data_IF_097574159901
#
_entry.id   IF_097574159901
#
_cell.length_a   1.000
_cell.length_b   1.000
_cell.length_c   1.000
_cell.angle_alpha   90.00
_cell.angle_beta   90.00
_cell.angle_gamma   90.00
#
_symmetry.space_group_name_H-M   'P 1'
#
loop_
_entity.id
_entity.type
_entity.pdbx_description
1 polymer ?
#
# COMPACT_ATOMS: atom_id res chain seq x y z
N UNK A 1 5.16 -32.93 47.21
CA UNK A 1 5.65 -34.08 47.22
C UNK A 1 5.28 -35.38 46.18
N UNK A 2 6.80 -35.85 45.78
CA UNK A 2 6.55 -37.49 45.28
C UNK A 2 5.59 -38.52 44.75
N UNK A 3 5.96 -38.71 43.27
CA UNK A 3 7.05 -39.11 42.80
C UNK A 3 5.96 -39.99 41.78
N UNK A 4 7.04 -40.50 40.17
CA UNK A 4 6.95 -41.51 39.66
C UNK A 4 5.55 -42.44 38.95
N UNK A 5 5.92 -43.32 37.64
CA UNK A 5 6.96 -43.38 36.69
C UNK A 5 6.43 -43.61 34.94
N UNK A 6 7.15 -44.40 34.28
CA UNK A 6 7.16 -43.98 33.04
C UNK A 6 8.41 -45.01 32.85
N UNK A 7 7.80 -46.38 32.21
CA UNK A 7 9.19 -47.54 32.27
C UNK A 7 9.84 -47.24 31.00
N UNK A 8 11.39 -47.41 31.01
CA UNK A 8 12.24 -48.40 30.39
C UNK A 8 11.93 -48.89 28.45
N UNK A 9 12.91 -49.16 28.19
CA UNK A 9 13.78 -49.18 28.31
C UNK A 9 15.43 -48.93 26.87
N UNK A 10 16.53 -49.48 27.04
CA UNK A 10 17.90 -50.16 27.42
C UNK A 10 18.97 -49.50 26.27
N UNK A 11 19.85 -48.91 27.21
CA UNK A 11 21.24 -49.48 26.11
C UNK A 11 22.53 -49.93 27.29
N UNK A 12 23.53 -50.06 26.43
CA UNK A 12 24.81 -49.91 27.06
C UNK A 12 25.00 -51.67 27.76
N UNK A 13 26.40 -52.01 27.10
CA UNK A 13 27.74 -53.05 27.73
C UNK A 13 28.17 -53.53 26.71
N UNK A 14 29.69 -53.29 25.92
CA UNK A 14 30.71 -52.70 26.62
C UNK A 14 32.15 -53.33 25.96
N UNK A 15 33.16 -52.12 25.83
CA UNK A 15 34.34 -52.00 26.19
C UNK A 15 35.24 -52.97 25.75
N UNK A 16 36.48 -53.22 25.51
CA UNK A 16 37.70 -52.67 25.44
C UNK A 16 39.08 -53.06 25.02
N UNK A 17 39.42 -51.71 24.41
CA UNK A 17 41.48 -51.57 24.64
C UNK A 17 42.10 -52.07 23.64
N UNK A 18 43.16 -52.29 23.43
CA UNK A 18 44.63 -51.88 22.76
C UNK A 18 44.93 -51.60 21.30
N UNK A 19 46.03 -51.13 21.20
CA UNK A 19 47.40 -50.38 21.31
C UNK A 19 48.43 -49.56 20.38
N UNK A 20 49.14 -49.00 21.30
CA UNK A 20 50.20 -48.01 19.77
C UNK A 20 50.71 -48.87 18.62
N UNK A 21 51.50 -48.34 17.63
CA UNK A 21 52.23 -47.36 17.98
C UNK A 21 52.63 -46.77 16.43
N UNK A 22 53.59 -45.94 15.94
CA UNK A 22 54.32 -44.99 14.45
C UNK A 22 54.25 -44.15 14.63
N UNK A 23 55.01 -43.23 14.20
CA UNK A 23 55.29 -41.78 14.33
C UNK A 23 56.20 -41.60 13.30
N UNK A 24 56.14 -40.52 12.25
CA UNK A 24 57.11 -39.59 12.30
C UNK A 24 56.13 -38.43 11.78
N UNK A 25 56.94 -37.20 12.65
CA UNK A 25 57.44 -35.87 12.77
C UNK A 25 57.56 -35.07 11.50
N UNK A 26 57.61 -33.97 11.09
CA UNK A 26 57.86 -32.86 12.12
C UNK A 26 57.14 -31.41 12.10
N UNK A 27 56.88 -31.19 13.41
CA UNK A 27 56.92 -29.18 13.60
C UNK A 27 57.00 -28.29 12.95
N UNK A 28 56.46 -27.09 13.11
CA UNK A 28 55.64 -26.61 14.35
C UNK A 28 54.83 -25.15 14.05
N UNK A 29 54.46 -25.02 15.22
CA UNK A 29 53.47 -23.55 15.43
C UNK A 29 54.81 -23.20 17.01
N UNK A 30 54.80 -22.10 17.26
CA UNK A 30 53.77 -21.06 17.45
C UNK A 30 53.95 -19.54 17.59
N UNK A 31 53.56 -18.71 17.15
CA UNK A 31 53.58 -17.24 18.12
C UNK A 31 52.18 -16.42 17.92
N UNK A 32 51.14 -16.37 19.05
CA UNK A 32 50.08 -15.59 18.80
C UNK A 32 50.72 -14.43 19.06
N UNK A 33 49.82 -13.08 18.70
CA UNK A 33 50.20 -11.47 19.70
C UNK A 33 49.10 -10.89 18.88
N UNK A 34 48.09 -11.25 19.96
CA UNK A 34 46.96 -9.60 19.90
C UNK A 34 47.19 -8.33 20.39
N UNK A 35 47.16 -7.50 20.10
CA UNK A 35 46.43 -6.04 21.09
C UNK A 35 46.26 -4.81 20.11
N UNK A 36 44.88 -4.46 20.02
CA UNK A 36 44.99 -3.38 19.89
C UNK A 36 44.32 -2.50 19.07
N UNK A 37 43.91 -1.25 18.61
CA UNK A 37 43.36 0.01 17.77
C UNK A 37 43.64 0.99 17.56
N UNK A 38 43.94 1.70 16.37
CA UNK A 38 44.89 2.90 16.09
C UNK A 38 43.92 3.83 16.03
N UNK A 39 44.18 5.61 16.51
CA UNK A 39 42.83 5.70 17.19
C UNK A 39 42.83 7.23 16.47
N UNK A 40 41.49 7.75 15.97
CA UNK A 40 40.95 9.08 16.16
C UNK A 40 41.54 9.50 16.10
N UNK A 41 42.59 10.72 15.04
CA UNK A 41 43.73 11.44 14.86
C UNK A 41 42.51 13.09 14.43
N UNK A 42 42.02 13.58 15.19
CA UNK A 42 42.02 15.10 15.49
C UNK A 42 43.05 16.01 15.05
N UNK A 43 43.21 16.73 14.00
CA UNK A 43 44.10 17.97 13.92
C UNK A 43 43.49 18.92 13.92
N UNK A 44 44.04 19.97 15.56
CA UNK A 44 44.05 20.67 15.76
C UNK A 44 45.22 21.58 15.36
N UNK A 45 45.09 22.69 14.80
CA UNK A 45 46.39 23.56 14.19
C UNK A 45 45.42 25.28 14.33
N UNK A 46 45.70 25.95 14.92
CA UNK A 46 45.50 27.57 15.26
C UNK A 46 46.44 28.00 14.17
N UNK A 47 45.93 29.37 13.49
CA UNK A 47 46.69 30.19 12.91
C UNK A 47 45.90 31.00 13.07
N UNK A 48 46.26 32.22 13.56
CA UNK A 48 45.88 33.47 13.43
C UNK A 48 45.52 34.34 12.32
N UNK A 49 44.48 35.04 12.10
CA UNK A 49 44.32 36.49 11.01
C UNK A 49 42.79 37.24 11.43
N UNK A 50 43.47 38.16 12.54
CA UNK A 50 42.42 39.21 12.92
C UNK A 50 42.07 40.01 11.86
N UNK A 51 41.09 40.36 12.10
CA UNK A 51 40.15 41.84 10.70
C UNK A 51 38.86 42.06 11.48
N UNK A 52 38.65 43.10 12.83
CA UNK A 52 37.68 43.59 13.66
C UNK A 52 36.09 43.36 12.87
N UNK A 53 35.58 43.32 14.27
CA UNK A 53 33.89 43.23 13.93
C UNK A 53 33.64 44.47 14.94
N UNK A 54 32.98 45.08 14.74
CA UNK A 54 32.43 46.53 15.70
C UNK A 54 30.80 46.21 15.74
N UNK A 55 30.68 46.12 17.01
CA UNK A 55 29.02 45.74 17.69
C UNK A 55 28.66 46.69 18.24
N UNK A 56 27.89 47.32 18.08
CA UNK A 56 27.16 48.87 18.85
C UNK A 56 26.19 48.01 19.67
N UNK A 57 26.14 48.65 20.92
CA UNK A 57 25.23 48.14 21.75
C UNK A 57 23.86 48.58 21.55
N UNK A 58 23.16 47.81 22.36
CA UNK A 58 21.28 48.20 22.49
C UNK A 58 21.40 49.01 23.46
N UNK A 59 20.54 49.80 23.57
CA UNK A 59 19.00 50.24 24.53
C UNK A 59 18.06 49.83 24.56
N UNK A 60 17.24 50.01 25.86
CA UNK A 60 16.37 48.74 26.42
C UNK A 60 14.73 49.16 25.98
N UNK A 61 13.66 47.76 26.11
CA UNK A 61 12.78 48.22 26.28
C UNK A 61 11.75 49.19 26.72
N UNK A 62 10.87 49.50 25.49
CA UNK A 62 9.67 50.15 26.10
C UNK A 62 8.36 49.55 25.53
N UNK A 63 7.51 49.41 26.26
CA UNK A 63 5.71 48.56 25.90
C UNK A 63 5.23 49.35 25.90
N UNK A 64 4.74 48.86 24.56
CA UNK A 64 3.45 50.14 23.78
C UNK A 64 2.11 49.42 24.34
N UNK A 65 1.46 51.05 25.16
CA UNK A 65 0.56 51.34 25.16
C UNK A 65 -0.56 50.88 24.40
N UNK A 66 -1.57 49.88 25.08
CA UNK A 66 -3.17 50.00 25.01
C UNK A 66 -3.98 51.08 24.48
N UNK A 67 -4.03 51.33 23.29
CA UNK A 67 -4.93 52.40 22.16
C UNK A 67 -5.94 51.44 22.42
N UNK A 68 -7.06 53.00 23.37
CA UNK A 68 -8.45 52.84 23.37
C UNK A 68 -8.98 53.07 21.89
N UNK A 69 -9.98 52.43 21.23
CA UNK A 69 -10.69 52.50 20.41
C UNK A 69 -11.69 53.72 20.45
N UNK A 70 -11.64 54.17 19.03
CA UNK A 70 -13.17 55.58 19.21
C UNK A 70 -13.74 55.29 17.62
N UNK A 71 -14.78 55.75 16.99
CA UNK A 71 -15.59 54.85 16.27
C UNK A 71 -15.85 55.62 14.94
N UNK A 72 -16.28 54.71 14.32
CA UNK A 72 -16.81 54.54 12.92
C UNK A 72 -16.68 55.72 11.57
N UNK A 73 -16.80 54.82 10.91
CA UNK A 73 -17.19 55.01 9.25
C UNK A 73 -18.21 53.22 8.64
N UNK A 74 -19.11 53.31 8.53
CA UNK A 74 -19.94 52.00 7.97
C UNK A 74 -19.63 52.69 6.45
N UNK A 75 -19.01 52.04 5.54
CA UNK A 75 -19.07 51.88 4.30
C UNK A 75 -21.09 50.36 4.16
N UNK A 76 -21.48 51.18 3.44
CA UNK A 76 -22.34 50.27 2.89
C UNK A 76 -22.47 50.06 1.40
N UNK A 77 -21.99 48.31 1.24
CA UNK A 77 -21.94 47.58 0.54
C UNK A 77 -23.27 47.72 -0.38
N UNK A 78 -23.48 47.24 -1.90
CA UNK A 78 -24.43 47.28 -2.32
C UNK A 78 -25.37 45.39 -2.07
N UNK A 79 -26.44 45.78 -1.35
CA UNK A 79 -27.13 44.40 -1.47
C UNK A 79 -26.76 43.17 -1.87
N UNK A 80 -26.60 42.52 -1.01
CA UNK A 80 -27.24 40.93 -1.74
C UNK A 80 -28.44 40.98 -2.28
N UNK A 81 -28.82 39.87 -3.48
CA UNK A 81 -29.86 39.98 -4.32
C UNK A 81 -30.57 39.02 -3.55
N UNK A 82 -31.61 39.16 -3.56
CA UNK A 82 -33.10 38.52 -2.88
C UNK A 82 -32.97 36.66 -3.47
N UNK A 83 -33.23 36.06 -2.29
CA UNK A 83 -33.34 34.69 -2.90
C UNK A 83 -34.23 34.60 -3.73
N UNK A 84 -33.95 32.85 -4.98
CA UNK A 84 -34.71 32.45 -5.36
C UNK A 84 -36.42 32.29 -4.77
N UNK A 85 -37.30 32.03 -5.24
CA UNK A 85 -38.50 31.81 -4.61
C UNK A 85 -38.40 30.71 -4.95
N UNK A 86 -38.87 29.98 -3.60
CA UNK A 86 -38.75 28.33 -3.21
C UNK A 86 -39.81 27.91 -3.64
N UNK A 87 -39.69 27.21 -5.15
CA UNK A 87 -40.43 26.37 -5.68
C UNK A 87 -40.94 24.95 -4.82
N UNK A 88 -41.89 25.12 -4.51
CA UNK A 88 -42.65 24.05 -3.18
C UNK A 88 -42.38 22.73 -4.65
N UNK A 89 -41.39 22.06 -4.19
CA UNK A 89 -41.17 20.45 -4.60
C UNK A 89 -42.22 19.46 -4.38
N UNK A 90 -43.06 19.18 -5.27
CA UNK A 90 -44.39 18.33 -5.08
C UNK A 90 -43.58 16.95 -4.78
N UNK A 91 -44.11 16.19 -3.53
CA UNK A 91 -43.29 15.06 -3.38
C UNK A 91 -42.93 14.15 -4.60
N UNK A 92 -42.05 13.40 -4.79
CA UNK A 92 -41.56 12.39 -5.69
C UNK A 92 -43.08 11.62 -5.92
N UNK A 93 -44.11 10.80 -7.01
CA UNK A 93 -44.77 10.09 -7.06
C UNK A 93 -44.32 8.76 -5.95
N UNK A 94 -45.62 7.85 -5.38
CA UNK A 94 -45.27 6.91 -5.19
C UNK A 94 -44.62 5.96 -6.09
N UNK A 95 -43.73 4.98 -5.34
CA UNK A 95 -42.63 3.75 -6.56
C UNK A 95 -44.30 3.44 -6.51
N UNK A 96 -44.18 2.85 -8.13
CA UNK A 96 -45.20 1.80 -8.97
C UNK A 96 -45.46 0.25 -7.41
N UNK A 97 -46.47 0.48 -7.20
CA UNK A 97 -46.75 -1.30 -6.48
C UNK A 97 -45.80 -2.46 -7.40
N UNK A 98 -45.10 -3.55 -6.93
CA UNK A 98 -45.08 -4.64 -7.47
C UNK A 98 -46.27 -5.19 -8.18
N UNK A 99 -46.25 -5.17 -9.51
CA UNK A 99 -47.22 -5.96 -10.25
C UNK A 99 -46.99 -7.50 -9.39
N UNK A 100 -47.94 -7.95 -8.80
CA UNK A 100 -48.06 -9.21 -8.90
C UNK A 100 -47.88 -9.78 -9.66
N UNK A 101 -46.35 -10.70 -9.60
CA UNK A 101 -45.88 -11.66 -10.70
C UNK A 101 -46.83 -12.52 -11.30
N UNK A 102 -47.96 -12.47 -12.45
CA UNK A 102 -49.03 -13.32 -12.84
C UNK A 102 -48.42 -14.27 -13.03
N UNK A 103 -48.17 -15.56 -11.94
CA UNK A 103 -47.91 -17.12 -12.92
C UNK A 103 -48.23 -17.48 -14.33
N UNK A 104 -47.30 -17.83 -14.34
CA UNK A 104 -46.60 -18.82 -15.56
C UNK A 104 -45.25 -18.37 -16.74
N UNK A 105 -44.25 -18.30 -15.76
CA UNK A 105 -43.09 -18.86 -16.38
C UNK A 105 -43.18 -20.60 -15.85
N UNK A 106 -43.57 -21.00 -17.20
CA UNK A 106 -43.35 -22.63 -17.81
C UNK A 106 -42.16 -22.74 -16.60
N UNK A 107 -42.02 -23.68 -15.98
CA UNK A 107 -40.71 -24.50 -15.40
C UNK A 107 -40.17 -25.19 -16.75
N UNK A 108 -38.80 -24.14 -16.77
CA UNK A 108 -37.95 -24.57 -17.94
C UNK A 108 -36.99 -25.74 -16.39
N UNK A 109 -37.11 -27.11 -16.80
CA UNK A 109 -37.30 -28.11 -16.67
C UNK A 109 -34.92 -27.71 -16.97
N UNK A 110 -34.42 -27.47 -15.80
CA UNK A 110 -33.11 -27.30 -15.71
C UNK A 110 -32.46 -28.98 -15.58
N UNK A 111 -32.61 -29.51 -15.39
CA UNK A 111 -32.28 -30.64 -15.55
C UNK A 111 -30.77 -31.06 -14.76
N UNK A 112 -29.81 -31.67 -15.47
CA UNK A 112 -28.38 -31.65 -15.14
C UNK A 112 -27.71 -30.81 -14.95
N UNK A 113 -28.38 -29.22 -15.17
CA UNK A 113 -27.30 -27.99 -15.06
C UNK A 113 -27.61 -27.47 -13.84
N UNK A 114 -29.25 -27.88 -13.20
CA UNK A 114 -29.56 -27.74 -11.37
C UNK A 114 -28.37 -28.51 -10.56
N UNK A 115 -27.66 -29.83 -11.10
CA UNK A 115 -27.61 -30.59 -10.20
C UNK A 115 -25.74 -30.14 -10.60
N UNK A 116 -25.28 -29.94 -11.70
CA UNK A 116 -24.14 -28.99 -11.51
C UNK A 116 -23.97 -27.90 -11.20
N UNK A 117 -24.68 -27.08 -11.22
CA UNK A 117 -25.00 -25.79 -9.75
C UNK A 117 -24.79 -26.03 -8.48
N UNK A 118 -25.74 -26.85 -8.11
CA UNK A 118 -25.78 -27.36 -6.81
C UNK A 118 -24.73 -28.15 -6.34
N UNK A 119 -23.86 -28.66 -7.16
CA UNK A 119 -22.33 -29.04 -6.90
C UNK A 119 -21.29 -28.14 -6.80
N UNK A 120 -21.55 -26.91 -7.60
CA UNK A 120 -20.36 -25.81 -8.17
C UNK A 120 -20.59 -24.83 -6.54
N UNK A 121 -22.09 -24.33 -5.98
CA UNK A 121 -21.76 -24.38 -4.83
C UNK A 121 -21.57 -24.74 -3.75
N UNK A 122 -21.85 -26.16 -3.19
CA UNK A 122 -21.12 -27.18 -2.42
C UNK A 122 -19.55 -26.91 -2.60
N UNK A 123 -19.36 -27.23 -3.25
CA UNK A 123 -17.37 -27.16 -3.50
C UNK A 123 -16.84 -25.63 -3.25
N UNK A 124 -18.07 -24.55 -3.58
CA UNK A 124 -17.46 -22.91 -3.51
C UNK A 124 -17.67 -22.16 -2.20
N UNK A 125 -19.10 -22.81 -1.22
CA UNK A 125 -19.38 -22.64 -0.14
C UNK A 125 -20.14 -21.36 -0.40
N UNK A 126 -20.90 -21.21 -1.72
CA UNK A 126 -21.33 -20.29 -2.16
C UNK A 126 -22.82 -19.79 -1.62
N UNK A 127 -23.55 -19.19 -1.77
CA UNK A 127 -25.10 -18.77 -2.01
C UNK A 127 -25.33 -18.66 -3.48
N UNK A 128 -26.29 -18.83 -3.95
CA UNK A 128 -26.53 -18.97 -5.00
C UNK A 128 -26.59 -17.27 -6.18
N UNK A 129 -26.65 -16.08 -5.24
CA UNK A 129 -26.28 -15.26 -5.67
C UNK A 129 -24.79 -14.87 -5.88
N UNK A 130 -23.85 -15.47 -4.95
CA UNK A 130 -22.69 -15.81 -4.82
C UNK A 130 -21.85 -16.32 -5.92
N UNK A 131 -22.90 -17.41 -6.05
CA UNK A 131 -22.04 -18.29 -7.01
C UNK A 131 -22.36 -17.81 -8.75
N UNK A 132 -23.41 -16.64 -8.70
CA UNK A 132 -23.83 -16.28 -10.00
C UNK A 132 -22.95 -14.89 -10.46
N UNK A 133 -22.51 -14.56 -9.45
CA UNK A 133 -21.55 -13.31 -9.41
C UNK A 133 -20.06 -13.98 -9.52
N UNK A 134 -19.51 -15.13 -8.85
CA UNK A 134 -18.21 -15.74 -9.22
C UNK A 134 -18.62 -15.96 -10.95
N UNK A 135 -19.43 -16.49 -11.41
CA UNK A 135 -19.43 -16.72 -12.76
C UNK A 135 -19.51 -15.40 -13.64
N UNK A 136 -20.10 -14.69 -13.13
CA UNK A 136 -20.31 -12.91 -14.26
C UNK A 136 -18.81 -12.79 -13.72
N UNK A 137 -18.49 -12.56 -12.76
CA UNK A 137 -17.26 -12.54 -12.72
C UNK A 137 -15.64 -13.41 -13.11
N UNK A 138 -16.41 -14.41 -13.48
CA UNK A 138 -15.21 -15.19 -14.33
C UNK A 138 -14.94 -14.83 -15.74
N UNK A 139 -16.23 -14.56 -16.16
CA UNK A 139 -16.44 -14.34 -17.67
C UNK A 139 -15.51 -13.18 -17.68
N UNK A 140 -16.14 -12.34 -17.14
CA UNK A 140 -15.41 -10.78 -17.50
C UNK A 140 -13.91 -10.51 -16.73
N UNK A 141 -13.94 -11.28 -16.27
CA UNK A 141 -12.13 -11.11 -16.18
C UNK A 141 -11.11 -12.57 -16.22
N UNK A 142 -11.33 -13.08 -16.94
CA UNK A 142 -10.81 -14.51 -17.51
C UNK A 142 -9.45 -14.64 -17.12
N UNK A 143 -8.72 -15.43 -16.22
CA UNK A 143 -7.48 -15.29 -16.10
C UNK A 143 -6.90 -14.20 -15.02
N UNK A 144 -7.76 -13.61 -14.45
CA UNK A 144 -7.77 -12.63 -12.99
C UNK A 144 -7.82 -13.74 -11.87
N UNK A 145 -7.17 -13.29 -10.85
CA UNK A 145 -7.80 -13.93 -9.46
C UNK A 145 -8.46 -12.36 -8.47
N UNK A 146 -9.12 -12.74 -7.52
CA UNK A 146 -9.69 -11.36 -6.64
C UNK A 146 -7.92 -11.59 -6.15
N UNK A 147 -7.77 -10.13 -5.50
CA UNK A 147 -6.84 -9.83 -4.51
C UNK A 147 -7.93 -9.33 -3.61
N UNK A 148 -7.49 -8.92 -2.18
CA UNK A 148 -7.45 -7.93 -1.22
C UNK A 148 -6.37 -7.95 -0.73
N UNK A 149 -6.67 -5.92 -0.28
CA UNK A 149 -5.39 -5.39 0.86
C UNK A 149 -5.71 -4.46 1.16
N UNK A 150 -4.77 -3.46 1.83
CA UNK A 150 -5.46 -2.29 2.57
C UNK A 150 -3.85 -1.48 3.28
N UNK A 151 -3.95 -0.69 3.86
CA UNK A 151 -3.36 -0.22 4.16
C UNK A 151 -2.63 -0.59 5.96
N UNK A 152 -1.70 -0.35 6.77
CA UNK A 152 -1.15 -1.46 7.67
C UNK A 152 -2.57 -1.18 8.82
N UNK A 153 -2.97 -0.65 9.22
CA UNK A 153 -3.83 -0.47 10.19
C UNK A 153 -5.01 -0.67 10.42
N UNK A 154 -5.42 -1.10 8.87
CA UNK A 154 -7.02 -1.91 8.56
C UNK A 154 -7.99 -0.83 8.03
N UNK A 155 -7.51 0.10 8.14
CA UNK A 155 -8.58 1.46 8.42
C UNK A 155 -9.09 1.52 6.55
N UNK A 156 -7.99 1.55 5.75
CA UNK A 156 -8.44 1.19 4.08
C UNK A 156 -8.28 0.11 3.59
N UNK A 157 -9.65 -0.76 2.94
CA UNK A 157 -9.50 -1.93 2.61
C UNK A 157 -10.07 -1.61 1.14
N UNK A 158 -9.33 -2.91 0.26
CA UNK A 158 -9.99 -2.37 -1.14
C UNK A 158 -9.64 -3.78 -1.58
N UNK A 159 -10.83 -4.18 -2.71
CA UNK A 159 -10.19 -5.63 -3.60
C UNK A 159 -9.53 -4.81 -4.94
N UNK A 160 -9.09 -5.68 -5.70
CA UNK A 160 -8.79 -5.83 -7.25
C UNK A 160 -8.42 -7.25 -7.61
N UNK A 161 -9.26 -7.20 -9.34
CA UNK A 161 -8.65 -8.33 -10.05
C UNK A 161 -7.62 -7.78 -10.81
N UNK A 162 -6.61 -8.77 -10.73
CA UNK A 162 -5.42 -9.07 -11.46
C UNK A 162 -4.65 -10.58 -11.53
N UNK A 163 -3.56 -10.32 -12.42
CA UNK A 163 -3.19 -11.58 -12.57
C UNK A 163 -2.14 -11.90 -11.22
N UNK A 164 -2.27 -13.75 -10.72
CA UNK A 164 -1.78 -13.94 -9.55
C UNK A 164 -0.65 -13.85 -9.82
N UNK A 165 0.33 -13.86 -11.49
CA UNK A 165 1.20 -13.79 -11.73
C UNK A 165 1.92 -11.84 -11.78
N UNK A 166 2.45 -11.08 -10.77
CA UNK A 166 2.00 -9.88 -10.82
C UNK A 166 3.47 -9.08 -11.32
N UNK A 167 3.13 -8.69 -12.46
CA UNK A 167 4.41 -7.82 -12.71
C UNK A 167 3.97 -5.97 -12.48
N UNK A 168 5.43 -5.74 -11.55
CA UNK A 168 5.92 -4.93 -10.32
C UNK A 168 6.58 -3.59 -11.49
N UNK A 169 6.47 -2.53 -11.34
CA UNK A 169 7.28 -1.57 -11.70
C UNK A 169 7.98 -1.09 -10.74
N UNK A 170 9.36 -0.80 -10.62
CA UNK A 170 10.20 0.17 -9.82
C UNK A 170 10.67 1.26 -10.26
N UNK A 171 9.93 2.31 -10.00
CA UNK A 171 10.16 3.99 -10.24
C UNK A 171 11.48 4.40 -9.29
N UNK A 172 12.11 5.02 -10.34
CA UNK A 172 13.39 5.21 -9.27
C UNK A 172 12.74 7.06 -9.20
N UNK A 173 12.37 7.83 -9.53
CA UNK A 173 11.55 9.06 -9.37
C UNK A 173 11.99 9.81 -7.84
N UNK A 174 12.19 11.31 -7.48
CA UNK A 174 12.22 11.89 -6.07
C UNK A 174 11.43 11.26 -5.16
N UNK A 175 10.03 10.91 -5.96
CA UNK A 175 8.95 10.61 -4.81
C UNK A 175 8.98 8.92 -4.64
N UNK A 176 9.23 8.30 -5.13
CA UNK A 176 8.68 6.87 -5.81
C UNK A 176 10.41 6.48 -5.01
N UNK A 177 11.48 7.16 -5.31
CA UNK A 177 12.52 6.53 -4.22
C UNK A 177 12.20 6.37 -2.89
N UNK A 178 11.79 7.61 -2.34
CA UNK A 178 11.43 8.20 -0.75
C UNK A 178 10.24 7.50 -0.22
N UNK A 179 9.41 6.73 -1.49
CA UNK A 179 8.15 5.81 -0.83
C UNK A 179 8.67 4.80 -0.88
N UNK A 180 9.96 4.42 -1.12
CA UNK A 180 10.01 2.47 -1.86
C UNK A 180 8.40 2.43 -2.97
N UNK A 181 8.54 3.14 -4.02
CA UNK A 181 6.88 2.64 -4.22
C UNK A 181 7.23 1.48 -5.63
N UNK A 182 6.87 0.72 -5.50
CA UNK A 182 6.73 -0.37 -5.73
C UNK A 182 5.22 -0.79 -6.53
N UNK A 183 4.55 -0.92 -7.39
CA UNK A 183 3.36 -1.01 -8.10
C UNK A 183 2.94 -1.94 -9.26
N UNK A 184 1.77 -2.59 -9.35
CA UNK A 184 1.34 -2.92 -10.55
C UNK A 184 0.53 -2.17 -11.19
N UNK A 185 -0.13 -2.27 -12.22
CA UNK A 185 -1.29 -0.98 -12.41
C UNK A 185 -2.64 -2.29 -13.37
N UNK A 186 -3.71 -1.47 -12.51
CA UNK A 186 -5.12 -1.69 -12.97
C UNK A 186 -6.01 -0.91 -13.67
N UNK A 187 -6.76 -1.29 -13.79
CA UNK A 187 -7.49 -0.38 -15.15
C UNK A 187 -8.48 -0.32 -13.45
N UNK A 188 -9.31 1.28 -13.68
CA UNK A 188 -10.12 1.67 -12.74
C UNK A 188 -11.52 0.68 -12.64
N UNK A 189 -11.58 -0.50 -13.24
CA UNK A 189 -13.10 -0.87 -13.59
C UNK A 189 -12.70 -1.95 -12.61
N UNK A 190 -11.43 -2.80 -12.70
CA UNK A 190 -10.67 -3.68 -11.55
C UNK A 190 -10.62 -3.31 -10.52
N UNK A 191 -10.80 -2.05 -9.78
CA UNK A 191 -10.19 -1.89 -8.45
C UNK A 191 -11.64 -1.57 -7.79
N UNK A 192 -11.46 -2.01 -6.51
CA UNK A 192 -12.97 -1.46 -5.62
C UNK A 192 -12.66 -1.28 -4.49
N UNK A 193 -12.77 -0.02 -3.78
CA UNK A 193 -12.87 0.75 -2.36
C UNK A 193 -13.68 -0.24 -1.23
N UNK A 194 -13.39 -1.26 -0.37
CA UNK A 194 -14.22 -1.58 0.35
C UNK A 194 -14.24 -0.48 1.48
N UNK A 195 -13.68 -0.12 2.30
CA UNK A 195 -13.55 0.70 3.06
C UNK A 195 -12.38 1.79 3.24
N UNK A 196 -12.82 3.11 4.05
CA UNK A 196 -12.03 3.87 4.72
C UNK A 196 -11.93 4.91 3.78
N UNK A 197 -12.78 5.17 2.65
CA UNK A 197 -12.79 7.01 2.13
C UNK A 197 -12.18 7.94 2.88
N UNK A 198 -13.22 7.87 4.07
CA UNK A 198 -12.35 8.97 5.17
C UNK A 198 -11.73 8.72 5.75
N UNK A 199 -10.59 7.67 5.22
CA UNK A 199 -9.28 7.59 6.08
C UNK A 199 -8.22 8.04 5.34
N UNK A 200 -8.49 8.11 3.45
CA UNK A 200 -7.66 8.56 2.79
C UNK A 200 -7.15 10.21 2.53
N UNK A 201 -6.18 10.63 2.13
CA UNK A 201 -5.92 11.48 1.75
C UNK A 201 -4.73 11.52 0.79
N UNK A 202 -4.39 12.49 -0.30
CA UNK A 202 -4.01 12.58 -1.36
C UNK A 202 -2.98 13.95 -1.51
N UNK A 203 -1.71 13.77 -1.77
CA UNK A 203 -0.83 14.64 -2.09
C UNK A 203 -0.50 14.50 -3.88
N UNK A 204 -0.17 15.84 -4.42
CA UNK A 204 -0.03 15.90 -5.64
C UNK A 204 0.60 16.94 -5.83
N UNK A 205 2.01 16.96 -6.54
CA UNK A 205 3.23 18.12 -6.77
C UNK A 205 2.92 17.78 -8.79
N UNK A 206 4.25 18.59 -8.97
CA UNK A 206 4.63 18.78 -10.46
C UNK A 206 3.41 19.19 -11.39
N UNK A 207 3.21 18.25 -12.08
CA UNK A 207 1.85 17.77 -12.89
C UNK A 207 0.51 17.58 -12.55
N UNK A 208 0.71 17.70 -11.08
CA UNK A 208 -0.74 17.50 -10.12
C UNK A 208 -1.50 15.99 -11.33
N UNK A 209 -0.90 15.54 -11.93
CA UNK A 209 -1.57 14.23 -12.91
C UNK A 209 -1.53 13.03 -11.52
N UNK A 210 -0.69 12.29 -11.04
CA UNK A 210 -0.10 11.86 -10.64
C UNK A 210 -0.73 12.06 -8.86
N UNK A 211 -1.72 10.96 -8.49
CA UNK A 211 -2.61 11.42 -6.84
C UNK A 211 -1.94 10.45 -6.12
N UNK A 212 -1.22 10.62 -5.42
CA UNK A 212 -0.16 9.59 -4.49
C UNK A 212 -1.46 9.80 -2.89
N UNK A 213 -2.30 8.63 -3.12
CA UNK A 213 -3.07 8.22 -1.82
C UNK A 213 -2.55 7.79 -0.92
N UNK A 214 -3.06 8.39 0.42
CA UNK A 214 -2.51 6.83 1.55
C UNK A 214 -3.02 7.47 2.68
N UNK A 215 -3.34 6.40 3.65
CA UNK A 215 -4.08 6.36 4.78
C UNK A 215 -3.40 7.05 5.91
N UNK A 216 -4.29 8.14 6.04
CA UNK A 216 -3.85 9.64 6.87
C UNK A 216 -3.75 9.06 8.29
N UNK A 217 -4.26 7.79 8.73
CA UNK A 217 -3.65 7.40 10.30
C UNK A 217 -2.56 6.77 10.31
N UNK A 218 -2.02 5.87 9.28
CA UNK A 218 -0.69 5.39 9.70
C UNK A 218 -0.05 5.40 7.98
N UNK A 219 0.40 6.55 7.39
CA UNK A 219 1.03 6.87 6.32
C UNK A 219 0.96 5.97 5.19
N UNK A 220 0.42 4.51 5.31
CA UNK A 220 0.93 3.74 4.29
C UNK A 220 -0.33 4.11 2.93
N UNK A 221 0.68 4.08 1.35
CA UNK A 221 0.05 4.25 0.54
C UNK A 221 -0.20 2.75 0.09
N UNK A 222 -1.26 2.18 -0.14
CA UNK A 222 -1.47 0.80 -0.37
C UNK A 222 -2.16 0.97 -2.39
N UNK A 223 -2.71 2.08 -2.45
CA UNK A 223 -2.89 1.92 -3.77
C UNK A 223 -3.06 4.01 -4.18
N UNK A 224 -2.83 4.05 -5.29
CA UNK A 224 -2.61 5.81 -6.02
C UNK A 224 -2.55 5.48 -7.09
N UNK A 225 -2.99 6.94 -7.91
CA UNK A 225 -3.47 6.86 -9.40
C UNK A 225 -1.73 7.78 -10.16
N UNK A 226 -1.11 6.77 -11.02
CA UNK A 226 -0.04 7.08 -11.39
C UNK A 226 -0.18 8.14 -12.58
N UNK A 227 0.58 8.77 -12.69
CA UNK A 227 0.58 9.93 -13.77
C UNK A 227 0.70 9.20 -15.30
N UNK A 228 0.92 7.89 -15.21
CA UNK A 228 1.33 7.21 -16.35
C UNK A 228 -0.09 6.24 -17.17
N UNK A 229 -1.19 6.72 -16.12
CA UNK A 229 -2.02 5.77 -16.64
C UNK A 229 -3.53 6.55 -15.63
N UNK A 230 -3.54 7.63 -15.33
CA UNK A 230 -4.52 8.12 -14.73
C UNK A 230 -6.09 7.59 -14.74
N UNK A 231 -6.55 6.53 -15.70
CA UNK A 231 -7.83 5.74 -15.57
C UNK A 231 -7.16 4.36 -14.77
N UNK A 232 -6.40 4.35 -13.90
CA UNK A 232 -6.55 3.32 -13.03
C UNK A 232 -5.21 3.36 -12.12
N UNK A 233 -5.16 2.82 -11.04
CA UNK A 233 -4.88 2.44 -10.07
C UNK A 233 -3.23 1.79 -9.83
N UNK A 234 -2.02 2.09 -9.85
CA UNK A 234 -1.49 1.73 -9.48
C UNK A 234 -1.30 1.15 -7.34
N UNK A 235 -1.15 -0.12 -7.23
CA UNK A 235 -1.46 -1.48 -6.07
C UNK A 235 -0.16 -1.57 -5.86
N UNK A 236 0.23 -0.66 -4.20
CA UNK A 236 1.47 -1.68 -3.48
C UNK A 236 1.19 -3.30 -3.72
N UNK A 237 2.06 -4.06 -3.85
CA UNK A 237 2.30 -5.56 -3.76
C UNK A 237 2.34 -5.36 -2.52
N UNK A 238 3.25 -5.32 -1.60
CA UNK A 238 3.53 -5.31 0.15
C UNK A 238 1.76 -5.18 1.03
N UNK A 239 0.81 -4.68 0.03
CA UNK A 239 -0.18 -4.14 1.06
C UNK A 239 -1.45 -4.83 0.23
N UNK A 240 -1.09 -5.77 -0.50
CA UNK A 240 -2.29 -7.23 -0.29
C UNK A 240 -1.92 -8.07 0.49
N UNK A 241 -2.71 -8.68 0.69
CA UNK A 241 -3.41 -9.75 1.59
C UNK A 241 -2.63 -11.21 1.12
N UNK A 242 -2.41 -12.21 2.00
CA UNK A 242 -1.79 -13.64 1.62
C UNK A 242 -2.77 -14.37 0.66
N UNK A 243 -1.74 -14.99 0.19
CA UNK A 243 -2.57 -16.34 -0.08
C UNK A 243 -2.92 -16.48 -1.81
N UNK A 244 -3.09 -15.35 -2.57
CA UNK A 244 -3.67 -15.20 -3.90
C UNK A 244 -2.35 -14.81 -4.98
N UNK A 245 -1.40 -14.23 -4.52
CA UNK A 245 -0.20 -14.17 -5.26
C UNK A 245 0.89 -14.78 -4.91
N UNK A 246 1.01 -15.22 -7.16
CA UNK A 246 1.58 -16.43 -6.83
C UNK A 246 3.23 -16.42 -6.92
N UNK A 247 3.66 -15.20 -8.10
CA UNK A 247 4.95 -14.79 -8.32
C UNK A 247 4.61 -13.15 -8.77
N UNK A 248 5.88 -12.62 -8.76
CA UNK A 248 6.18 -11.33 -8.70
C UNK A 248 7.78 -11.11 -9.43
N UNK A 249 7.48 -10.26 -10.87
CA UNK A 249 8.27 -10.18 -11.79
C UNK A 249 8.76 -8.50 -11.60
N UNK A 250 9.88 -7.90 -11.33
CA UNK A 250 9.91 -6.42 -11.05
C UNK A 250 10.68 -6.01 -12.45
N UNK A 251 9.94 -5.03 -13.11
CA UNK A 251 10.75 -4.17 -14.27
C UNK A 251 11.19 -2.48 -13.67
N UNK A 252 11.96 -2.37 -13.84
CA UNK A 252 12.36 -0.97 -13.67
C UNK A 252 12.25 0.08 -14.44
N UNK A 253 11.48 1.11 -13.82
CA UNK A 253 11.09 2.18 -14.57
C UNK A 253 11.84 3.87 -14.18
N UNK A 254 12.65 4.45 -15.40
CA UNK A 254 13.38 5.32 -15.57
C UNK A 254 12.33 6.75 -15.02
N UNK A 255 11.55 6.99 -13.72
CA UNK A 255 11.12 8.31 -13.62
C UNK A 255 11.63 9.50 -13.45
N UNK A 256 13.53 9.08 -13.25
CA UNK A 256 14.18 10.49 -13.21
C UNK A 256 13.87 11.41 -14.41
N UNK A 257 13.70 10.97 -15.43
CA UNK A 257 13.94 11.17 -16.91
C UNK A 257 12.58 10.58 -17.52
N UNK A 258 11.27 11.14 -17.08
CA UNK A 258 10.24 10.31 -17.35
C UNK A 258 9.92 10.16 -18.61
N UNK A 259 9.85 11.69 -19.65
CA UNK A 259 9.52 11.95 -20.86
C UNK A 259 10.43 10.84 -21.57
N UNK A 260 11.52 10.91 -22.00
CA UNK A 260 12.18 9.85 -22.43
C UNK A 260 11.44 8.28 -22.12
N UNK A 261 11.76 8.11 -20.39
CA UNK A 261 10.97 6.71 -20.32
C UNK A 261 10.06 6.03 -20.85
N UNK A 262 8.95 7.46 -20.91
CA UNK A 262 7.65 6.90 -21.28
C UNK A 262 7.65 6.63 -23.05
N UNK A 263 8.51 7.49 -23.83
CA UNK A 263 8.75 7.22 -25.30
C UNK A 263 9.49 5.79 -25.14
N UNK A 264 9.83 5.69 -24.44
CA UNK A 264 10.62 4.17 -25.04
C UNK A 264 10.38 2.73 -24.69
N UNK A 265 9.45 3.21 -23.21
CA UNK A 265 8.80 1.95 -22.07
C UNK A 265 7.55 1.64 -23.25
N UNK A 266 7.18 0.25 -23.34
CA UNK A 266 6.15 -0.07 -24.45
C UNK A 266 5.76 -0.59 -23.47
N UNK A 267 5.47 -1.23 -22.27
CA UNK A 267 4.48 -2.11 -21.13
C UNK A 267 3.75 -1.47 -20.48
N UNK A 268 4.36 -0.08 -19.65
CA UNK A 268 3.37 0.81 -18.78
C UNK A 268 2.36 1.47 -19.52
N UNK A 269 2.50 2.00 -20.93
CA UNK A 269 1.21 3.06 -21.55
C UNK A 269 0.01 2.40 -21.34
N UNK A 270 -0.12 0.98 -21.43
CA UNK A 270 -2.07 1.00 -21.41
C UNK A 270 -2.25 -0.13 -20.96
N UNK A 271 -1.45 -0.05 -19.64
CA UNK A 271 -2.26 -1.05 -18.20
C UNK A 271 -3.62 -0.27 -17.74
N UNK A 272 -4.10 0.77 -17.86
CA UNK A 272 -4.96 1.06 -17.56
C UNK A 272 -5.97 0.96 -18.55
N UNK A 273 -5.64 0.69 -19.62
CA UNK A 273 -6.53 0.61 -20.90
C UNK A 273 -7.38 -0.86 -20.53
N UNK A 274 -8.49 -0.81 -20.76
CA UNK A 274 -9.71 -2.16 -21.17
C UNK A 274 -8.89 -3.23 -21.79
#
# INVERSE_FOLDING_TARGET
>A
MRRSRSSAAAKLRGQKRSGASGASAASGAPAAAASAPSAIRTRRSASQAESKSQAAAKPPSEKPRLRRSSPRAQEEGPGEPPPPPELALLPPPPPPTPATPTSSASNLDLGEQRERWETFQKRQKLTSEGAAKLLLDTFEYQGLVKHTGGCHCGAVRFEVWASADLHIFDCNCSICKKKQNRHFIVPASRFKLLKGAEHITTYTFNTHKAQHTFCKRCGVQSFYTPRSNPGGFGIAPHCLDEGTVRSMVTEEFNGSDWEKAMKEHKTIKNMSKE
#
